data_IF_101398420224
#
_entry.id   IF_101398420224
#
_cell.length_a   1.000
_cell.length_b   1.000
_cell.length_c   1.000
_cell.angle_alpha   90.00
_cell.angle_beta   90.00
_cell.angle_gamma   90.00
#
_symmetry.space_group_name_H-M   'P 1'
#
loop_
_entity.id
_entity.type
_entity.pdbx_description
1 polymer ?
#
# COMPACT_ATOMS: atom_id res chain seq x y z
N UNK A 1 21.21 -12.11 -12.78
CA UNK A 1 20.06 -12.12 -12.88
C UNK A 1 19.03 -13.10 -12.49
N UNK A 2 17.75 -12.53 -11.72
CA UNK A 2 17.24 -13.78 -10.92
C UNK A 2 16.21 -14.15 -11.82
N UNK A 3 15.50 -15.20 -12.01
CA UNK A 3 14.24 -16.08 -12.68
C UNK A 3 13.39 -16.00 -11.73
N UNK A 4 12.19 -15.07 -11.60
CA UNK A 4 11.07 -15.57 -11.20
C UNK A 4 10.08 -16.37 -11.60
N UNK A 5 8.93 -17.03 -11.09
CA UNK A 5 7.92 -17.41 -11.46
C UNK A 5 6.73 -16.34 -11.15
N UNK A 6 5.73 -15.90 -11.65
CA UNK A 6 4.98 -14.74 -11.50
C UNK A 6 3.07 -15.35 -11.29
N UNK A 7 3.48 -16.79 -11.68
CA UNK A 7 2.06 -17.30 -11.70
C UNK A 7 1.18 -17.63 -10.45
N UNK A 8 1.64 -17.74 -9.21
CA UNK A 8 0.81 -17.67 -7.82
C UNK A 8 0.41 -16.53 -7.51
N UNK A 9 1.16 -15.43 -8.10
CA UNK A 9 0.95 -13.90 -7.76
C UNK A 9 0.11 -12.48 -8.30
N UNK A 10 -0.67 -12.00 -7.88
CA UNK A 10 -1.04 -10.83 -8.81
C UNK A 10 -0.03 -10.28 -9.37
N UNK A 11 -0.76 -8.50 -9.31
CA UNK A 11 0.77 -7.50 -9.43
C UNK A 11 1.84 -7.03 -8.69
N UNK A 12 1.34 -7.47 -7.16
CA UNK A 12 2.27 -7.68 -5.95
C UNK A 12 3.78 -7.92 -6.07
N UNK A 13 4.24 -9.43 -6.54
CA UNK A 13 5.58 -9.95 -6.75
C UNK A 13 5.95 -9.12 -8.24
N UNK A 14 5.22 -8.92 -9.21
CA UNK A 14 5.73 -7.70 -10.00
C UNK A 14 6.41 -6.85 -9.29
N UNK A 15 5.38 -5.52 -8.38
CA UNK A 15 6.05 -4.29 -7.63
C UNK A 15 7.54 -4.64 -6.90
N UNK A 16 7.23 -5.77 -6.37
CA UNK A 16 8.48 -5.96 -4.88
C UNK A 16 9.14 -6.55 -6.03
N UNK A 17 9.22 -7.22 -6.81
CA UNK A 17 10.58 -7.75 -8.09
C UNK A 17 11.15 -6.53 -8.49
N UNK A 18 10.52 -5.23 -8.96
CA UNK A 18 10.71 -4.10 -9.54
C UNK A 18 11.68 -3.28 -8.30
N UNK A 19 11.03 -2.85 -7.32
CA UNK A 19 11.64 -2.51 -6.19
C UNK A 19 12.58 -2.71 -5.63
N UNK A 20 13.02 -4.49 -5.42
CA UNK A 20 14.23 -4.85 -5.04
C UNK A 20 15.02 -5.04 -5.96
N UNK A 21 14.97 -5.21 -7.72
CA UNK A 21 15.74 -4.82 -8.23
C UNK A 21 16.56 -3.25 -8.66
N UNK A 22 15.72 -2.36 -8.48
CA UNK A 22 15.93 -0.79 -8.11
C UNK A 22 16.82 -0.59 -7.37
N UNK A 23 16.54 -1.17 -5.48
CA UNK A 23 17.50 -1.43 -4.38
C UNK A 23 18.84 -1.92 -4.55
N UNK A 24 18.75 -3.14 -5.10
CA UNK A 24 19.48 -4.17 -4.89
C UNK A 24 21.13 -3.87 -6.24
N UNK A 25 20.47 -3.02 -7.23
CA UNK A 25 20.74 -3.55 -8.75
C UNK A 25 20.57 -5.03 -9.66
N UNK A 26 20.26 -6.08 -8.82
CA UNK A 26 20.13 -7.06 -9.19
C UNK A 26 19.00 -6.66 -10.54
N UNK A 27 19.32 -7.61 -11.70
CA UNK A 27 18.85 -8.12 -13.09
C UNK A 27 18.07 -9.04 -12.80
N UNK A 28 16.56 -9.08 -13.58
CA UNK A 28 15.47 -10.11 -13.15
C UNK A 28 14.89 -10.45 -14.45
N UNK A 29 14.01 -11.47 -15.09
CA UNK A 29 13.45 -12.37 -15.55
C UNK A 29 11.79 -12.71 -15.22
N UNK A 30 11.05 -12.22 -14.93
CA UNK A 30 9.75 -12.51 -14.45
C UNK A 30 8.82 -13.22 -15.86
N UNK A 31 8.38 -14.89 -15.42
CA UNK A 31 7.11 -15.06 -16.45
C UNK A 31 5.91 -15.64 -15.55
N UNK A 32 4.94 -15.53 -16.89
CA UNK A 32 3.66 -16.33 -15.72
C UNK A 32 3.10 -15.30 -14.72
N UNK A 33 3.51 -13.88 -15.31
CA UNK A 33 2.59 -12.86 -14.78
C UNK A 33 1.36 -12.87 -14.69
N UNK A 34 0.96 -12.46 -13.55
CA UNK A 34 -0.64 -12.68 -12.95
C UNK A 34 -1.57 -13.69 -14.12
N UNK A 35 -0.47 -14.86 -14.57
CA UNK A 35 -1.02 -15.95 -15.24
C UNK A 35 -2.69 -16.35 -15.23
N UNK A 36 -2.95 -16.38 -13.71
CA UNK A 36 -4.21 -16.99 -12.75
C UNK A 36 -5.33 -16.32 -12.59
N UNK A 37 -5.26 -14.70 -13.16
CA UNK A 37 -6.14 -13.86 -13.15
C UNK A 37 -7.17 -13.65 -14.17
N UNK A 38 -8.13 -12.93 -13.71
CA UNK A 38 -9.02 -13.16 -15.32
C UNK A 38 -8.54 -12.39 -16.19
N UNK A 39 -7.59 -11.72 -16.24
CA UNK A 39 -7.10 -11.10 -17.36
C UNK A 39 -5.91 -11.38 -17.04
N UNK A 40 -4.85 -12.15 -17.67
CA UNK A 40 -3.69 -12.36 -17.65
C UNK A 40 -2.35 -11.40 -17.97
N UNK A 41 -1.06 -11.36 -17.62
CA UNK A 41 -0.10 -10.13 -18.01
C UNK A 41 -0.85 -8.79 -17.69
N UNK A 42 0.16 -8.09 -18.31
CA UNK A 42 0.15 -6.45 -17.73
C UNK A 42 -0.71 -5.77 -18.24
N UNK A 43 -1.40 -5.17 -17.22
CA UNK A 43 -2.34 -4.18 -17.53
C UNK A 43 -1.94 -2.51 -17.28
N UNK A 44 -2.15 -1.52 -17.81
CA UNK A 44 -2.05 -0.39 -17.77
C UNK A 44 -1.87 0.12 -15.94
N UNK A 45 -1.89 0.04 -14.90
CA UNK A 45 -1.21 0.14 -13.42
C UNK A 45 0.06 -0.49 -13.45
N UNK A 46 0.23 -1.90 -13.70
CA UNK A 46 1.35 -2.69 -13.84
C UNK A 46 2.22 -1.76 -15.11
N UNK A 47 1.79 -1.26 -16.00
CA UNK A 47 2.76 -0.71 -17.00
C UNK A 47 3.41 0.61 -16.38
N UNK A 48 2.44 1.09 -15.49
CA UNK A 48 3.14 2.44 -15.37
C UNK A 48 4.03 2.38 -14.16
N UNK A 49 3.98 1.36 -13.27
CA UNK A 49 4.68 0.67 -12.37
C UNK A 49 6.13 0.58 -13.18
N UNK A 50 6.35 -0.27 -14.12
CA UNK A 50 7.58 -0.75 -14.95
C UNK A 50 7.71 0.58 -15.46
N UNK A 51 7.41 1.39 -15.83
CA UNK A 51 7.81 2.74 -16.76
C UNK A 51 8.27 3.66 -15.67
N UNK A 52 7.89 3.82 -14.46
CA UNK A 52 7.86 4.57 -13.60
C UNK A 52 9.58 4.05 -12.63
N UNK A 53 9.36 2.41 -12.87
CA UNK A 53 10.56 1.83 -12.08
C UNK A 53 11.81 1.96 -13.45
N UNK A 54 11.41 2.10 -14.47
CA UNK A 54 12.66 2.09 -15.98
C UNK A 54 12.81 3.69 -15.96
N UNK A 55 12.14 4.46 -15.24
CA UNK A 55 12.46 5.85 -15.16
C UNK A 55 13.42 6.58 -14.02
N UNK A 56 12.90 5.60 -12.82
CA UNK A 56 14.09 5.69 -11.89
C UNK A 56 15.39 4.87 -12.20
N UNK A 57 15.48 3.92 -12.34
CA UNK A 57 16.35 3.04 -12.36
C UNK A 57 17.58 2.96 -13.58
N UNK A 58 17.13 3.78 -14.47
CA UNK A 58 17.12 3.92 -15.74
C UNK A 58 17.39 2.59 -16.49
N UNK A 59 16.55 2.17 -16.29
CA UNK A 59 16.81 0.45 -16.77
C UNK A 59 16.36 -0.15 -18.15
N UNK A 60 17.00 -0.75 -18.82
CA UNK A 60 16.83 -1.34 -19.76
C UNK A 60 15.35 -2.76 -19.54
N UNK A 61 14.14 -2.83 -19.94
CA UNK A 61 13.05 -3.18 -20.54
C UNK A 61 12.70 -3.96 -21.33
N UNK A 62 12.35 -5.51 -21.37
CA UNK A 62 11.79 -6.19 -22.56
C UNK A 62 10.95 -6.31 -21.72
N UNK A 63 9.52 -6.64 -22.64
CA UNK A 63 8.20 -7.41 -22.28
C UNK A 63 6.88 -6.18 -21.68
N UNK A 64 7.80 -5.14 -21.72
CA UNK A 64 6.98 -4.00 -20.99
C UNK A 64 5.46 -3.27 -21.83
N UNK A 65 4.81 -4.16 -22.53
CA UNK A 65 3.59 -4.40 -23.48
C UNK A 65 1.89 -4.37 -22.59
N UNK A 66 1.19 -4.36 -22.89
CA UNK A 66 -0.20 -4.62 -22.45
C UNK A 66 -0.37 -6.31 -22.57
N UNK A 67 -0.85 -6.53 -21.43
CA UNK A 67 -0.91 -8.11 -21.70
C UNK A 67 0.05 -9.30 -21.71
N UNK A 68 0.89 -8.63 -21.48
CA UNK A 68 2.80 -9.74 -21.75
C UNK A 68 2.25 -10.08 -20.39
N UNK A 69 2.78 -11.61 -20.93
CA UNK A 69 3.05 -12.53 -19.42
C UNK A 69 4.71 -12.59 -18.86
N UNK A 70 5.58 -11.69 -19.54
CA UNK A 70 6.93 -11.98 -19.40
C UNK A 70 7.28 -10.49 -19.29
N UNK A 71 8.91 -10.59 -18.63
CA UNK A 71 9.70 -8.88 -18.44
C UNK A 71 10.74 -9.53 -18.16
N UNK A 72 11.64 -8.62 -19.09
CA UNK A 72 13.08 -8.64 -18.09
C UNK A 72 13.20 -7.05 -17.72
N UNK A 73 14.11 -7.10 -16.63
CA UNK A 73 14.31 -5.35 -16.02
C UNK A 73 15.76 -5.78 -15.33
N UNK A 74 16.66 -4.72 -16.28
CA UNK A 74 18.10 -4.39 -16.25
C UNK A 74 18.27 -3.51 -15.30
N UNK A 75 18.10 -2.26 -14.15
CA UNK A 75 18.28 -1.18 -13.81
C UNK A 75 19.88 -1.16 -13.86
N UNK A 76 20.05 -0.03 -13.92
CA UNK A 76 21.73 0.49 -14.42
C UNK A 76 21.85 1.84 -13.26
N UNK A 77 20.97 2.14 -12.58
CA UNK A 77 21.28 3.34 -11.36
C UNK A 77 20.34 4.46 -11.23
N UNK A 78 20.00 4.80 -9.88
CA UNK A 78 18.97 5.47 -9.58
C UNK A 78 19.12 6.86 -9.65
N UNK A 79 18.15 7.27 -10.53
CA UNK A 79 18.08 9.27 -11.12
C UNK A 79 16.65 9.30 -9.66
N UNK A 80 17.19 10.33 -9.06
CA UNK A 80 16.35 10.99 -8.08
C UNK A 80 15.56 12.64 -9.08
N UNK A 81 15.11 13.59 -8.75
CA UNK A 81 14.77 14.76 -9.59
C UNK A 81 12.92 14.18 -9.38
N UNK A 82 12.64 15.38 -10.07
CA UNK A 82 10.57 15.47 -10.37
C UNK A 82 10.49 14.33 -11.24
N UNK A 83 9.41 13.27 -11.03
CA UNK A 83 9.18 12.32 -11.87
C UNK A 83 7.60 12.47 -11.88
N UNK A 84 6.49 12.47 -13.10
CA UNK A 84 5.58 12.37 -13.44
C UNK A 84 4.73 11.04 -13.97
N UNK A 85 3.70 10.80 -13.41
CA UNK A 85 3.13 9.40 -14.11
C UNK A 85 1.27 9.78 -14.28
N UNK A 86 0.86 9.15 -15.72
CA UNK A 86 -0.39 9.33 -15.18
C UNK A 86 -0.55 7.84 -15.88
N UNK A 87 -1.92 7.13 -15.16
CA UNK A 87 -2.19 6.17 -15.62
C UNK A 87 -3.26 5.74 -16.04
N UNK A 88 -4.02 6.85 -16.51
CA UNK A 88 -4.71 6.82 -17.31
C UNK A 88 -6.27 6.62 -17.24
N UNK A 89 -6.32 5.51 -15.84
CA UNK A 89 -7.49 5.20 -15.44
C UNK A 89 -7.62 5.06 -13.88
N UNK A 90 -8.34 4.12 -13.33
CA UNK A 90 -8.65 4.33 -11.75
C UNK A 90 -7.26 3.53 -11.27
N UNK A 91 -6.56 2.79 -11.88
CA UNK A 91 -5.49 1.99 -11.36
C UNK A 91 -4.79 2.83 -10.17
N UNK A 92 -4.34 2.18 -8.72
CA UNK A 92 -3.68 2.68 -8.13
C UNK A 92 -2.38 3.22 -8.09
N UNK A 93 -2.87 4.66 -8.05
CA UNK A 93 -1.37 5.65 -7.60
C UNK A 93 -0.48 5.45 -6.37
N UNK A 94 -0.89 5.05 -5.10
CA UNK A 94 -0.34 4.72 -3.94
C UNK A 94 0.82 2.90 -3.99
N UNK A 95 0.13 1.86 -5.44
CA UNK A 95 0.95 1.10 -5.49
C UNK A 95 2.16 2.10 -6.39
N UNK A 96 1.91 2.82 -7.43
CA UNK A 96 2.97 3.12 -8.69
C UNK A 96 3.81 3.81 -7.34
N UNK A 97 3.70 4.64 -6.43
CA UNK A 97 4.37 5.11 -4.86
C UNK A 97 5.17 4.30 -4.92
N UNK A 98 5.20 2.85 -4.09
CA UNK A 98 5.45 2.21 -3.52
C UNK A 98 5.98 1.28 -4.22
N UNK A 99 6.03 1.52 -6.04
CA UNK A 99 6.96 0.62 -6.46
C UNK A 99 8.37 1.12 -6.43
N UNK A 100 8.74 2.46 -6.35
CA UNK A 100 10.02 3.39 -6.70
C UNK A 100 10.40 3.93 -5.19
N UNK A 101 9.50 4.27 -4.41
CA UNK A 101 10.17 4.99 -3.78
C UNK A 101 10.92 3.93 -2.34
N UNK A 102 11.29 2.43 -2.32
CA UNK A 102 12.43 2.40 -1.33
C UNK A 102 13.47 2.52 -2.30
N UNK A 103 13.67 2.52 -3.37
CA UNK A 103 14.87 2.58 -4.57
C UNK A 103 15.52 3.80 -4.36
N UNK A 104 14.61 4.58 -4.11
CA UNK A 104 14.86 6.34 -4.04
C UNK A 104 15.38 6.65 -2.78
N UNK A 105 14.60 5.94 -1.72
CA UNK A 105 15.12 6.03 0.00
C UNK A 105 16.42 6.10 0.04
N UNK A 106 16.45 4.57 -0.51
CA UNK A 106 18.01 3.33 0.03
C UNK A 106 19.10 4.66 -0.55
N UNK A 107 18.85 5.52 -1.98
CA UNK A 107 19.82 5.82 -2.51
C UNK A 107 19.70 7.58 -2.02
N UNK A 108 19.43 7.68 -1.17
CA UNK A 108 19.28 9.23 -1.02
C UNK A 108 18.76 10.42 -1.98
N UNK A 109 17.96 9.67 -2.84
CA UNK A 109 17.23 10.47 -3.69
C UNK A 109 16.28 11.37 -3.33
N UNK A 110 16.59 12.60 -3.99
CA UNK A 110 15.71 13.77 -3.77
C UNK A 110 15.08 14.00 -4.75
N UNK A 111 13.48 14.84 -4.70
CA UNK A 111 12.72 15.08 -5.85
C UNK A 111 11.27 14.92 -5.49
N UNK A 112 10.65 15.40 -6.68
CA UNK A 112 8.96 14.84 -6.42
C UNK A 112 8.33 13.75 -6.81
N UNK A 113 7.49 13.07 -6.34
CA UNK A 113 6.47 11.88 -7.35
C UNK A 113 5.15 12.01 -7.40
N UNK A 114 4.60 12.77 -8.53
CA UNK A 114 3.78 13.09 -8.62
C UNK A 114 3.16 11.95 -9.37
N UNK A 115 1.62 11.40 -8.99
CA UNK A 115 1.17 10.38 -9.69
C UNK A 115 -0.29 10.56 -9.52
N UNK A 116 -0.31 10.44 -11.14
CA UNK A 116 -2.23 10.04 -11.49
C UNK A 116 -3.05 8.91 -11.79
N UNK A 117 -4.28 9.14 -11.06
CA UNK A 117 -4.89 8.03 -11.17
C UNK A 117 -6.03 7.39 -9.95
N UNK A 118 -6.47 6.28 -9.55
CA UNK A 118 -6.88 5.81 -8.35
C UNK A 118 -5.85 6.34 -7.22
N UNK A 119 -6.66 7.33 -6.18
CA UNK A 119 -6.53 7.23 -4.85
C UNK A 119 -6.71 6.35 -3.96
N UNK A 120 -8.50 6.14 -4.14
CA UNK A 120 -9.59 5.31 -3.09
C UNK A 120 -10.15 3.99 -3.80
N UNK A 121 -9.44 2.73 -3.71
CA UNK A 121 -9.67 1.72 -5.10
C UNK A 121 -9.84 0.51 -3.93
N UNK A 122 -10.80 -0.26 -4.13
CA UNK A 122 -10.52 -1.91 -3.38
C UNK A 122 -9.33 -2.70 -3.94
N UNK A 123 -8.83 -3.01 -3.16
CA UNK A 123 -7.26 -3.85 -3.56
C UNK A 123 -6.30 -3.73 -3.37
N UNK A 124 -6.09 -2.28 -2.89
CA UNK A 124 -4.95 -1.18 -3.08
C UNK A 124 -4.93 -0.77 -1.91
N UNK A 125 -4.34 -0.24 -1.52
CA UNK A 125 -3.88 0.99 0.21
C UNK A 125 -4.55 2.16 -0.56
N UNK A 126 -5.32 2.56 0.63
CA UNK A 126 -6.26 4.49 0.01
C UNK A 126 -4.86 5.49 0.08
N UNK A 127 -4.83 5.98 -0.16
CA UNK A 127 -3.87 7.79 0.30
C UNK A 127 -4.13 7.61 1.55
N UNK A 128 -5.49 8.02 2.34
CA UNK A 128 -5.50 7.85 3.34
C UNK A 128 -4.62 6.91 4.22
N UNK A 129 -4.38 5.39 3.80
CA UNK A 129 -3.28 4.07 4.57
C UNK A 129 -1.91 4.37 4.30
N UNK A 130 -1.70 5.15 3.10
CA UNK A 130 -0.51 5.23 3.09
C UNK A 130 0.29 6.99 3.89
N UNK A 131 -1.21 7.26 3.93
CA UNK A 131 -0.35 9.08 4.34
C UNK A 131 -0.23 8.49 6.32
N UNK A 132 -1.56 7.99 6.47
CA UNK A 132 -1.81 7.77 8.46
C UNK A 132 -0.91 6.76 8.98
N UNK A 133 -0.79 5.45 8.35
CA UNK A 133 -0.66 4.58 8.76
C UNK A 133 0.78 3.58 8.18
N UNK A 134 0.80 3.83 6.88
CA UNK A 134 2.37 3.44 6.69
C UNK A 134 3.69 4.53 6.27
N UNK A 135 3.37 5.53 6.39
CA UNK A 135 4.41 6.88 6.14
C UNK A 135 4.35 7.52 7.36
N UNK A 136 4.24 7.25 8.61
CA UNK A 136 4.69 7.46 9.84
C UNK A 136 5.06 6.54 10.22
N UNK A 137 5.29 5.49 9.87
CA UNK A 137 6.40 3.88 10.14
C UNK A 137 7.64 4.14 9.70
N UNK A 138 7.43 4.56 8.14
CA UNK A 138 8.76 5.02 7.39
C UNK A 138 9.59 5.98 7.85
N UNK A 139 9.02 7.15 8.12
CA UNK A 139 9.45 7.79 8.85
C UNK A 139 10.30 7.86 10.05
N UNK A 140 10.09 7.43 10.83
CA UNK A 140 10.49 6.45 12.20
C UNK A 140 12.00 5.57 11.66
N UNK A 141 11.37 4.89 10.28
CA UNK A 141 12.33 4.11 9.56
C UNK A 141 14.20 4.86 8.98
N UNK A 142 13.69 6.24 9.22
CA UNK A 142 14.94 7.28 8.28
C UNK A 142 14.28 7.87 7.17
N UNK A 143 13.06 7.45 6.66
CA UNK A 143 12.47 8.26 5.10
C UNK A 143 11.92 9.48 5.35
N UNK A 144 12.71 10.30 4.89
CA UNK A 144 12.32 11.65 5.01
C UNK A 144 11.52 12.25 4.04
N UNK A 145 10.38 13.03 4.06
CA UNK A 145 9.26 13.42 2.86
C UNK A 145 8.00 13.85 3.46
N UNK A 146 7.39 14.25 2.68
CA UNK A 146 5.75 14.87 2.47
C UNK A 146 5.05 14.17 1.63
N UNK A 147 3.91 13.72 2.05
CA UNK A 147 3.06 13.42 1.56
C UNK A 147 1.45 14.61 1.52
N UNK A 148 1.21 14.04 0.07
CA UNK A 148 0.24 15.12 -0.27
C UNK A 148 -1.07 14.91 -1.18
N UNK A 149 -2.18 15.26 -1.28
CA UNK A 149 -3.08 14.60 -2.57
C UNK A 149 -3.91 15.26 -2.95
N UNK A 150 -3.59 15.78 -4.20
CA UNK A 150 -4.09 16.70 -4.96
C UNK A 150 -5.68 16.63 -5.36
N UNK A 151 -6.25 15.30 -5.57
CA UNK A 151 -7.60 14.79 -5.71
C UNK A 151 -7.80 13.57 -5.82
N UNK A 152 -8.79 13.86 -5.07
CA UNK A 152 -9.68 11.98 -4.98
C UNK A 152 -9.79 11.67 -6.22
N UNK A 153 -9.50 9.92 -6.70
CA UNK A 153 -9.88 9.40 -7.84
C UNK A 153 -10.64 7.79 -7.20
N UNK A 154 -11.55 7.81 -7.96
CA UNK A 154 -12.21 6.35 -7.43
C UNK A 154 -12.47 5.64 -8.87
N UNK A 155 -12.68 4.43 -8.25
CA UNK A 155 -13.05 3.17 -9.36
C UNK A 155 -14.13 3.57 -9.92
N UNK A 156 -14.67 3.50 -11.18
CA UNK A 156 -13.53 3.45 -12.57
C UNK A 156 -13.09 4.20 -12.90
N UNK A 157 -13.43 5.65 -12.43
CA UNK A 157 -12.97 6.51 -13.14
C UNK A 157 -11.32 7.10 -12.89
N UNK A 158 -11.08 7.13 -11.86
CA UNK A 158 -9.69 7.57 -11.37
C UNK A 158 -9.86 8.73 -11.48
N UNK A 159 -8.98 9.81 -11.49
CA UNK A 159 -8.55 11.09 -11.96
C UNK A 159 -8.15 11.90 -10.72
N UNK A 160 -7.38 11.15 -9.65
CA UNK A 160 -7.26 11.65 -8.12
C UNK A 160 -5.64 11.85 -8.70
N UNK A 161 -5.08 12.32 -7.25
CA UNK A 161 -3.32 12.65 -7.72
C UNK A 161 -3.02 12.97 -6.64
N UNK A 162 -2.04 12.13 -6.13
CA UNK A 162 -1.28 12.43 -5.30
C UNK A 162 0.47 12.83 -5.48
N UNK A 163 1.23 13.26 -4.72
CA UNK A 163 2.75 13.54 -4.53
C UNK A 163 3.29 13.19 -3.30
N UNK A 164 4.51 13.07 -3.20
CA UNK A 164 5.22 12.57 -2.57
C UNK A 164 6.49 13.22 -2.69
N UNK A 165 7.17 14.43 -2.23
CA UNK A 165 8.13 15.18 -2.09
C UNK A 165 9.08 14.48 -0.98
N UNK A 166 10.11 14.11 -2.04
CA UNK A 166 11.29 13.30 -1.27
C UNK A 166 12.77 13.68 -0.66
N UNK A 167 12.73 13.96 0.21
CA UNK A 167 14.20 14.62 0.71
C UNK A 167 15.42 13.85 0.92
N UNK A 168 16.48 13.56 0.93
CA UNK A 168 17.42 13.30 1.41
C UNK A 168 17.42 12.54 2.94
N UNK A 169 16.47 11.24 3.21
CA UNK A 169 16.75 11.03 4.43
C UNK A 169 17.96 9.88 4.75
N UNK A 170 18.23 8.93 6.33
CA UNK A 170 18.73 8.33 6.57
C UNK A 170 18.38 7.25 5.70
N UNK A 171 19.48 5.96 5.59
CA UNK A 171 19.35 4.92 5.60
C UNK A 171 18.52 4.06 6.13
N UNK A 172 17.07 3.02 5.94
CA UNK A 172 16.61 2.74 6.50
C UNK A 172 17.37 1.73 7.59
N UNK A 173 16.58 2.31 9.35
CA UNK A 173 16.82 1.48 10.43
C UNK A 173 15.47 0.77 10.60
N UNK A 174 16.26 -0.40 11.72
CA UNK A 174 15.40 -1.41 12.37
C UNK A 174 14.14 -0.91 13.05
N UNK A 175 12.80 -1.15 12.59
CA UNK A 175 11.72 -1.05 13.46
C UNK A 175 11.18 -2.49 13.92
N UNK A 176 10.81 -1.93 15.52
CA UNK A 176 10.61 -3.03 16.71
C UNK A 176 9.19 -2.51 16.86
N UNK A 177 8.16 -3.57 16.22
CA UNK A 177 7.00 -2.55 16.91
C UNK A 177 5.90 -4.13 17.44
N UNK A 178 6.53 -4.77 18.98
CA UNK A 178 5.61 -5.47 19.42
C UNK A 178 4.31 -5.53 19.36
N UNK A 179 3.61 -4.22 20.14
CA UNK A 179 2.28 -4.09 20.75
C UNK A 179 2.30 -2.69 19.38
N UNK A 180 0.68 -2.48 19.61
CA UNK A 180 0.53 -0.85 19.10
C UNK A 180 0.36 -0.12 20.32
N UNK A 181 0.32 -0.67 21.21
CA UNK A 181 0.19 0.45 22.42
C UNK A 181 -1.31 0.71 23.00
N UNK A 182 -1.66 1.72 24.21
CA UNK A 182 -3.17 2.50 24.25
C UNK A 182 -3.49 3.25 23.03
N UNK A 183 -4.98 2.65 22.68
CA UNK A 183 -5.82 3.38 21.80
C UNK A 183 -5.61 4.96 21.93
N UNK A 184 -5.18 5.98 21.47
CA UNK A 184 -5.45 7.02 21.82
C UNK A 184 -6.77 8.01 21.12
N UNK A 185 -7.19 7.82 20.06
CA UNK A 185 -7.74 8.27 18.93
C UNK A 185 -8.66 7.48 18.10
N UNK A 186 -9.82 7.57 17.90
CA UNK A 186 -10.99 6.81 17.11
C UNK A 186 -11.39 8.08 16.08
N UNK A 187 -11.29 7.29 14.29
CA UNK A 187 -12.35 8.60 13.97
C UNK A 187 -12.68 7.76 12.61
N UNK A 188 -13.85 8.01 12.14
CA UNK A 188 -14.38 7.65 11.12
C UNK A 188 -15.00 8.65 9.83
N UNK A 189 -14.83 8.44 8.87
CA UNK A 189 -15.13 9.22 7.69
C UNK A 189 -15.60 8.84 6.42
N UNK A 190 -16.75 9.07 6.33
CA UNK A 190 -16.87 8.91 4.98
C UNK A 190 -16.90 9.95 4.18
N UNK A 191 -16.21 9.42 2.87
CA UNK A 191 -15.83 10.42 1.59
C UNK A 191 -16.76 10.19 0.62
N UNK A 192 -17.59 11.11 0.27
CA UNK A 192 -18.64 11.07 -1.30
C UNK A 192 -17.77 11.99 -2.16
N UNK A 193 -18.44 11.45 -3.47
CA UNK A 193 -17.62 11.96 -4.30
C UNK A 193 -19.19 11.68 -5.89
N UNK A 194 -20.39 12.92 -5.78
CA UNK A 194 -21.47 12.84 -6.91
C UNK A 194 -22.38 11.70 -6.13
N UNK A 195 -22.58 11.36 -4.92
CA UNK A 195 -23.24 10.35 -4.25
C UNK A 195 -23.81 11.24 -3.25
N UNK A 196 -25.06 10.66 -3.12
CA UNK A 196 -26.25 11.41 -2.25
C UNK A 196 -25.63 11.52 -0.34
N UNK A 197 -25.63 11.95 0.15
CA UNK A 197 -25.22 12.09 1.48
C UNK A 197 -25.82 10.92 2.26
N UNK A 198 -27.23 10.69 2.12
CA UNK A 198 -27.73 9.89 3.16
C UNK A 198 -27.22 8.43 3.10
N UNK A 199 -26.20 8.08 2.14
CA UNK A 199 -25.25 7.08 1.83
C UNK A 199 -24.42 6.76 3.28
N UNK A 200 -23.43 8.25 3.24
CA UNK A 200 -22.71 8.16 4.80
C UNK A 200 -23.18 8.45 5.75
N UNK A 201 -24.27 9.08 6.11
CA UNK A 201 -25.16 9.03 6.81
C UNK A 201 -25.32 7.68 7.51
N UNK A 202 -25.69 6.80 6.69
CA UNK A 202 -26.20 5.24 7.02
C UNK A 202 -24.90 4.45 7.24
N UNK A 203 -23.65 4.45 6.37
CA UNK A 203 -22.49 3.85 6.75
C UNK A 203 -21.87 4.34 8.33
N UNK A 204 -22.03 5.59 8.56
CA UNK A 204 -21.35 6.41 9.73
C UNK A 204 -22.22 5.74 11.22
N UNK A 205 -23.88 5.54 10.37
CA UNK A 205 -24.50 5.38 12.26
C UNK A 205 -24.28 3.71 12.27
N UNK A 206 -24.02 2.97 11.43
CA UNK A 206 -23.21 1.44 11.65
C UNK A 206 -21.61 1.44 12.45
N UNK A 207 -21.03 2.43 11.72
CA UNK A 207 -20.14 2.25 12.18
C UNK A 207 -19.82 2.91 14.00
N UNK A 208 -20.68 3.81 14.07
CA UNK A 208 -20.77 4.40 15.51
C UNK A 208 -21.45 3.06 16.30
N UNK A 209 -22.47 2.85 16.16
CA UNK A 209 -22.70 1.79 16.75
C UNK A 209 -22.22 0.62 17.52
N UNK A 210 -20.96 0.10 16.12
CA UNK A 210 -20.31 -0.92 16.59
C UNK A 210 -19.45 -0.90 16.78
N UNK A 211 -18.49 0.55 17.32
CA UNK A 211 -17.26 0.88 17.57
C UNK A 211 -17.68 1.80 18.81
N UNK A 212 -18.81 1.94 18.89
CA UNK A 212 -19.23 3.03 20.27
C UNK A 212 -18.36 4.19 19.84
N UNK A 213 -18.67 5.08 18.92
CA UNK A 213 -17.78 6.15 18.49
C UNK A 213 -18.86 7.70 18.99
N UNK A 214 -18.85 8.69 19.54
CA UNK A 214 -19.05 9.63 19.45
C UNK A 214 -19.70 10.41 18.40
N UNK A 215 -20.23 11.70 18.12
CA UNK A 215 -20.29 12.32 17.10
C UNK A 215 -19.41 13.50 17.00
N UNK A 216 -18.72 13.55 17.49
CA UNK A 216 -16.99 14.57 17.25
C UNK A 216 -16.20 13.29 16.38
N UNK A 217 -16.60 12.07 16.49
CA UNK A 217 -15.24 10.97 16.20
C UNK A 217 -15.81 10.40 15.03
N UNK A 218 -17.05 11.04 14.15
CA UNK A 218 -17.18 11.21 13.31
C UNK A 218 -17.25 12.38 12.20
N UNK A 219 -17.12 12.25 10.40
CA UNK A 219 -17.07 12.94 10.14
C UNK A 219 -17.85 12.71 8.19
N UNK A 220 -17.89 13.66 7.71
CA UNK A 220 -18.23 13.43 6.23
C UNK A 220 -17.33 14.54 5.11
N UNK A 221 -16.74 13.76 4.49
CA UNK A 221 -16.23 14.85 3.15
C UNK A 221 -16.74 14.60 1.83
N UNK A 222 -17.50 15.58 1.22
CA UNK A 222 -17.56 15.56 0.00
C UNK A 222 -16.64 15.95 -0.59
N UNK A 223 -16.24 15.55 -1.88
CA UNK A 223 -15.05 16.02 -2.40
C UNK A 223 -15.76 15.93 -3.78
N UNK A 224 -15.19 17.29 -4.42
CA UNK A 224 -16.27 17.29 -5.72
C UNK A 224 -14.88 16.51 -7.02
N UNK A 225 -15.40 15.90 -8.04
CA UNK A 225 -14.96 14.40 -8.82
C UNK A 225 -14.24 15.31 -9.86
N UNK A 226 -13.07 15.32 -10.03
CA UNK A 226 -12.68 15.13 -11.60
C UNK A 226 -13.76 14.23 -12.52
N UNK A 227 -13.56 13.01 -12.07
CA UNK A 227 -13.99 12.34 -13.15
C UNK A 227 -15.33 11.42 -12.63
N UNK A 228 -15.98 11.08 -11.82
CA UNK A 228 -17.06 10.96 -11.22
C UNK A 228 -17.32 9.89 -10.04
N UNK A 229 -18.66 9.16 -9.54
CA UNK A 229 -19.14 9.19 -8.53
C UNK A 229 -18.07 7.97 -7.55
N UNK A 230 -17.99 8.35 -6.93
CA UNK A 230 -17.20 7.42 -5.26
C UNK A 230 -17.51 7.51 -4.03
N UNK A 231 -17.24 6.37 -3.69
CA UNK A 231 -17.54 6.45 -1.77
C UNK A 231 -16.41 5.70 -1.06
N UNK A 232 -15.67 6.12 -0.48
CA UNK A 232 -14.94 5.10 0.78
C UNK A 232 -15.35 5.37 2.00
N UNK A 233 -15.44 4.81 2.72
CA UNK A 233 -15.47 4.97 4.32
C UNK A 233 -14.37 4.41 4.80
N UNK A 234 -13.66 5.36 5.50
CA UNK A 234 -12.23 5.32 6.39
C UNK A 234 -12.46 5.09 7.83
N UNK A 235 -11.96 3.93 8.35
CA UNK A 235 -12.06 4.47 9.94
C UNK A 235 -10.63 3.79 10.30
N UNK A 236 -10.24 5.05 10.76
CA UNK A 236 -8.53 5.08 11.59
C UNK A 236 -8.89 4.91 12.98
N UNK A 237 -8.10 4.16 13.38
CA UNK A 237 -7.73 3.83 14.75
C UNK A 237 -6.29 3.98 15.03
N UNK A 238 -5.92 5.52 16.06
CA UNK A 238 -4.49 5.49 16.63
C UNK A 238 -4.00 5.01 17.62
N UNK A 239 -3.45 4.62 17.70
CA UNK A 239 -2.33 4.18 18.90
C UNK A 239 -0.66 4.81 19.40
N UNK A 240 -0.43 4.49 20.54
CA UNK A 240 0.67 5.06 20.92
C UNK A 240 1.75 5.02 19.84
N UNK A 241 1.67 3.43 19.30
CA UNK A 241 3.00 3.28 18.52
C UNK A 241 2.89 2.78 16.88
N UNK A 242 1.23 2.93 16.53
CA UNK A 242 1.09 2.78 15.09
C UNK A 242 -0.21 3.07 15.07
N UNK A 243 -0.98 3.38 13.84
CA UNK A 243 -2.57 3.70 13.55
C UNK A 243 -2.46 2.44 12.56
N UNK A 244 -4.02 2.16 12.56
CA UNK A 244 -4.50 1.59 11.69
C UNK A 244 -5.64 1.84 10.78
N UNK A 245 -5.62 1.92 9.53
CA UNK A 245 -6.38 2.22 8.78
C UNK A 245 -7.56 1.10 7.99
N UNK A 246 -8.96 1.25 8.36
CA UNK A 246 -9.82 -0.01 7.97
C UNK A 246 -10.73 1.08 6.52
N UNK A 247 -10.48 0.45 5.64
CA UNK A 247 -11.26 0.94 4.10
C UNK A 247 -12.65 0.30 3.90
N UNK A 248 -14.08 0.49 3.64
CA UNK A 248 -14.91 0.04 3.25
C UNK A 248 -15.07 1.08 1.66
N UNK A 249 -15.47 0.28 0.62
CA UNK A 249 -15.51 1.06 -0.52
C UNK A 249 -16.97 0.81 -1.31
N UNK A 250 -18.12 2.03 -1.63
CA UNK A 250 -19.15 1.88 -1.94
C UNK A 250 -19.02 1.42 -3.25
N UNK A 251 -19.84 0.17 -3.62
CA UNK A 251 -20.05 -0.84 -4.93
C UNK A 251 -21.70 -1.02 -5.27
N UNK A 252 -21.93 -0.82 -6.42
CA UNK A 252 -22.82 -0.71 -7.03
C UNK A 252 -23.55 -2.16 -6.57
N UNK A 253 -24.79 -1.97 -6.21
CA UNK A 253 -25.68 -2.89 -5.52
C UNK A 253 -25.06 -3.71 -4.20
N UNK A 254 -24.09 -2.92 -3.75
CA UNK A 254 -24.06 -2.84 -1.99
C UNK A 254 -24.39 -2.22 -1.07
N UNK A 255 -25.07 -2.36 0.08
CA UNK A 255 -25.61 -1.06 0.83
C UNK A 255 -24.68 -0.87 1.88
N UNK A 256 -24.94 0.48 2.02
CA UNK A 256 -24.24 1.35 2.88
C UNK A 256 -23.75 0.65 4.20
N UNK A 257 -24.64 -0.02 4.81
CA UNK A 257 -24.74 -1.00 5.70
C UNK A 257 -23.66 -1.70 5.98
N UNK A 258 -23.46 -2.68 4.44
CA UNK A 258 -22.65 -3.72 4.66
C UNK A 258 -21.59 -3.34 4.44
N UNK A 259 -21.16 -2.24 3.46
CA UNK A 259 -19.69 -1.74 3.07
C UNK A 259 -19.30 -1.39 5.07
N UNK A 260 -20.12 -0.68 5.24
CA UNK A 260 -19.62 -0.56 6.68
C UNK A 260 -19.22 -1.29 7.80
N UNK A 261 -20.29 -2.64 7.89
CA UNK A 261 -20.02 -3.82 7.99
C UNK A 261 -19.17 -4.09 7.80
N UNK A 262 -18.22 -4.47 7.26
CA UNK A 262 -17.02 -4.69 6.37
C UNK A 262 -15.81 -4.24 7.19
N UNK A 263 -15.80 -2.96 6.98
CA UNK A 263 -14.63 -1.77 7.71
C UNK A 263 -14.55 -2.09 9.08
N UNK A 264 -16.15 -2.02 9.66
CA UNK A 264 -16.01 -2.05 11.32
C UNK A 264 -15.91 -3.49 11.76
N UNK A 265 -15.92 -4.70 11.36
CA UNK A 265 -15.63 -5.76 11.33
C UNK A 265 -13.96 -6.32 11.64
N UNK A 266 -13.20 -5.56 10.58
CA UNK A 266 -11.78 -5.56 10.64
C UNK A 266 -11.54 -4.67 11.48
N UNK A 267 -11.75 -3.27 11.69
CA UNK A 267 -11.19 -2.53 12.72
C UNK A 267 -11.65 -3.56 14.28
N UNK A 268 -12.75 -3.81 14.84
CA UNK A 268 -13.20 -4.93 16.10
C UNK A 268 -12.01 -5.61 16.09
N UNK A 269 -11.66 -6.71 15.53
CA UNK A 269 -10.86 -7.88 14.83
C UNK A 269 -9.44 -7.61 15.46
N UNK A 270 -9.31 -6.25 14.74
CA UNK A 270 -7.58 -5.22 15.22
C UNK A 270 -7.60 -5.17 16.55
N UNK A 271 -8.28 -4.45 17.14
CA UNK A 271 -8.71 -4.04 18.15
C UNK A 271 -8.58 -5.23 19.48
N UNK A 272 -9.20 -5.96 19.10
CA UNK A 272 -9.53 -7.53 19.73
C UNK A 272 -8.33 -8.33 20.07
N UNK A 273 -7.15 -8.26 18.45
CA UNK A 273 -6.69 -9.13 18.55
C UNK A 273 -4.84 -8.24 19.40
N UNK A 274 -5.17 -6.98 20.17
CA UNK A 274 -4.09 -6.82 20.60
C UNK A 274 -2.56 -6.33 20.09
N UNK A 275 -2.68 -6.24 18.57
CA UNK A 275 -1.45 -6.28 17.27
C UNK A 275 -0.66 -5.14 17.36
N UNK A 276 0.31 -4.95 16.71
CA UNK A 276 0.38 -3.45 16.32
C UNK A 276 -0.05 -2.93 15.35
N UNK A 277 0.02 -4.09 13.95
CA UNK A 277 -0.31 -3.89 12.71
C UNK A 277 -1.54 -4.84 12.01
N UNK A 278 -1.93 -4.33 11.11
CA UNK A 278 -3.13 -5.33 10.31
C UNK A 278 -2.36 -6.08 9.48
N UNK A 279 -3.18 -7.05 8.91
CA UNK A 279 -2.51 -7.90 7.69
C UNK A 279 -2.25 -7.23 6.70
N UNK A 280 -2.64 -5.86 6.28
CA UNK A 280 -2.12 -5.00 5.03
C UNK A 280 -0.91 -4.23 5.36
N UNK A 281 -0.98 -3.91 6.64
CA UNK A 281 0.57 -2.73 7.20
C UNK A 281 1.38 -3.85 6.78
N UNK A 282 1.24 -5.15 7.68
CA UNK A 282 1.92 -6.39 7.74
C UNK A 282 2.62 -6.28 6.32
N UNK A 283 2.27 -6.55 5.34
CA UNK A 283 2.56 -7.05 3.90
C UNK A 283 3.41 -6.09 3.47
N UNK A 284 3.16 -4.28 3.77
CA UNK A 284 3.55 -3.35 3.53
C UNK A 284 4.95 -3.04 4.34
N UNK A 285 5.01 -3.42 5.51
CA UNK A 285 6.54 -3.38 5.92
C UNK A 285 7.46 -4.47 5.93
N UNK A 286 7.04 -5.81 5.17
CA UNK A 286 8.28 -6.62 4.82
C UNK A 286 9.51 -5.81 4.03
N UNK A 287 9.08 -5.41 2.92
CA UNK A 287 10.49 -4.89 2.24
C UNK A 287 11.01 -3.56 3.17
N UNK A 288 10.70 -2.36 3.24
CA UNK A 288 11.40 -1.75 4.47
C UNK A 288 12.32 -2.04 5.43
N UNK A 289 11.71 -3.32 6.30
CA UNK A 289 12.42 -4.04 7.56
C UNK A 289 13.49 -4.49 6.37
N UNK A 290 12.99 -5.57 5.72
CA UNK A 290 14.31 -6.67 4.87
C UNK A 290 15.78 -5.33 4.51
N UNK A 291 15.08 -4.12 3.89
CA UNK A 291 16.47 -3.17 3.41
C UNK A 291 17.03 -2.52 4.36
N UNK A 292 16.49 -2.46 6.23
CA UNK A 292 16.95 -2.07 6.97
C UNK A 292 17.54 -3.68 7.17
N UNK A 293 17.50 -4.62 6.91
CA UNK A 293 18.04 -5.69 7.10
C UNK A 293 17.56 -6.75 9.09
N UNK A 294 16.91 -6.17 9.28
CA UNK A 294 16.60 -6.31 10.79
C UNK A 294 15.13 -5.46 11.18
N UNK A 295 14.49 -6.54 11.93
CA UNK A 295 12.89 -5.56 12.63
C UNK A 295 11.97 -6.62 12.98
N UNK A 296 10.75 -6.06 13.74
CA UNK A 296 9.99 -7.46 14.23
C UNK A 296 8.19 -6.07 14.32
N UNK A 297 7.31 -6.74 14.03
CA UNK A 297 6.05 -6.30 14.20
C UNK A 297 5.01 -7.60 14.76
N UNK A 298 4.28 -7.16 15.09
CA UNK A 298 2.89 -7.80 15.74
C UNK A 298 2.12 -7.85 14.79
N UNK A 299 1.45 -8.80 14.13
CA UNK A 299 0.08 -8.80 13.94
C UNK A 299 -1.19 -10.58 13.85
N UNK A 300 -2.32 -9.95 13.01
CA UNK A 300 -3.21 -10.83 12.95
C UNK A 300 -2.40 -12.40 12.23
N UNK A 301 -3.20 -13.10 11.56
CA UNK A 301 -2.70 -13.90 10.87
C UNK A 301 -2.01 -13.80 9.67
N UNK A 302 -1.02 -13.72 9.16
CA UNK A 302 -0.24 -13.34 7.90
C UNK A 302 -0.27 -13.99 6.61
N UNK A 303 -0.82 -12.85 5.88
CA UNK A 303 -1.78 -13.37 4.72
C UNK A 303 -0.63 -14.36 3.68
N UNK A 304 -1.39 -15.04 2.72
CA UNK A 304 -0.92 -16.10 1.95
C UNK A 304 0.41 -14.54 1.12
N UNK A 305 -0.35 -13.34 0.27
CA UNK A 305 0.27 -12.46 0.08
C UNK A 305 1.83 -11.83 0.70
N UNK A 306 1.70 -11.82 2.18
CA UNK A 306 2.76 -11.38 2.77
C UNK A 306 3.57 -12.53 2.97
N UNK A 307 3.29 -13.81 2.82
CA UNK A 307 4.55 -15.09 2.56
C UNK A 307 4.85 -15.27 1.71
N UNK A 308 4.40 -14.61 0.59
CA UNK A 308 4.82 -15.05 -0.88
C UNK A 308 5.91 -14.00 -0.82
N UNK A 309 5.48 -12.58 -0.28
CA UNK A 309 6.52 -11.23 -0.78
C UNK A 309 7.62 -11.45 0.12
N UNK A 310 7.89 -11.88 0.95
CA UNK A 310 8.95 -12.42 2.13
C UNK A 310 9.71 -13.70 1.34
N UNK A 311 9.47 -14.36 0.65
CA UNK A 311 10.18 -15.04 -0.11
C UNK A 311 10.61 -14.87 -1.50
N UNK A 312 9.79 -13.50 -2.02
CA UNK A 312 10.60 -13.08 -2.76
C UNK A 312 11.43 -12.46 -2.79
N UNK A 313 11.26 -11.87 -1.39
CA UNK A 313 12.61 -10.27 -0.30
C UNK A 313 13.72 -11.23 -0.75
N UNK A 314 13.55 -12.53 0.05
CA UNK A 314 14.79 -13.47 0.80
C UNK A 314 15.56 -13.91 -1.28
N UNK A 315 14.88 -13.58 -1.93
CA UNK A 315 15.76 -14.18 -3.52
C UNK A 315 16.49 -12.89 -3.89
N UNK A 316 16.56 -11.75 -3.30
CA UNK A 316 17.51 -10.75 -3.69
C UNK A 316 18.01 -10.06 -2.68
N UNK A 317 17.75 -10.07 -1.22
CA UNK A 317 18.49 -9.67 -0.43
C UNK A 317 18.80 -10.77 1.19
N UNK A 318 20.30 -10.68 1.24
CA UNK A 318 20.67 -12.09 2.70
C UNK A 318 19.74 -11.42 3.95
N UNK A 319 18.55 -11.75 3.63
CA UNK A 319 17.83 -12.07 4.86
C UNK A 319 17.18 -13.09 5.36
N UNK A 320 16.16 -13.41 6.27
CA UNK A 320 15.21 -14.77 6.51
C UNK A 320 14.26 -13.99 7.37
N UNK A 321 12.80 -14.47 6.73
CA UNK A 321 11.56 -13.79 7.78
C UNK A 321 11.16 -14.91 8.57
N UNK A 322 10.72 -15.12 9.83
CA UNK A 322 10.30 -16.05 10.72
C UNK A 322 9.26 -15.68 11.32
N UNK A 323 7.79 -16.25 10.64
CA UNK A 323 6.67 -15.96 11.12
C UNK A 323 6.12 -17.07 12.49
N UNK A 324 6.05 -16.34 13.54
CA UNK A 324 5.60 -17.34 14.45
C UNK A 324 4.39 -16.42 15.23
N UNK A 325 3.55 -17.68 15.12
CA UNK A 325 2.24 -18.07 15.70
C UNK A 325 2.29 -18.21 17.57
N UNK A 326 1.82 -17.11 18.18
CA UNK A 326 2.36 -16.56 19.60
C UNK A 326 1.02 -16.96 20.36
N UNK A 327 -0.28 -17.85 19.64
CA UNK A 327 -1.60 -17.93 20.08
C UNK A 327 -2.75 -16.56 20.15
N UNK A 328 -3.82 -16.76 20.14
CA UNK A 328 -4.97 -15.85 20.46
C UNK A 328 -5.12 -15.06 19.47
N UNK A 329 -4.68 -15.68 18.08
CA UNK A 329 -4.64 -14.60 17.15
C UNK A 329 -3.47 -13.43 16.88
N UNK A 330 -2.65 -13.63 17.40
CA UNK A 330 -0.98 -13.23 17.51
C UNK A 330 -0.07 -13.74 16.87
N UNK A 331 0.49 -13.44 16.12
CA UNK A 331 1.40 -13.29 15.17
C UNK A 331 2.55 -12.55 15.70
N UNK A 332 4.24 -12.84 15.95
CA UNK A 332 5.18 -11.96 15.52
C UNK A 332 6.08 -12.57 13.77
N UNK A 333 6.50 -11.39 13.38
CA UNK A 333 6.92 -11.34 12.00
C UNK A 333 8.31 -10.73 12.68
N UNK A 334 9.47 -11.50 12.54
CA UNK A 334 10.44 -10.95 12.19
C UNK A 334 11.44 -11.08 10.75
N UNK A 335 12.35 -10.37 10.82
CA UNK A 335 12.94 -10.29 9.71
C UNK A 335 14.73 -10.05 10.42
N UNK A 336 16.17 -11.08 10.00
CA UNK A 336 17.10 -10.87 10.14
C UNK A 336 17.98 -11.39 9.17
N UNK A 337 19.05 -10.63 9.22
CA UNK A 337 20.47 -10.99 8.37
C UNK A 337 20.90 -12.54 8.70
#
# INVERSE_FOLDING_TARGET
>A
MIELDGQAGGGQLLRTALALSLCTGEAFAMTGIRAQRQRPGLLRQHLTAVEAARAVGDAIVDGANTGSTSLRFVPKGIRGGNHRWAIGTAGSTTLVLQTVLPALWMHGAEGSLTIEGGTHNPQAPTADFIDEAFLPLMKRMGLDGDFSMGGHGFYPAGGGEITFELRAGARPSALHLPHRGEVNERHARAILSAIPLGIAQRELDVVRRRLGLGEDEISVRQVKPPTGPGNALSIRVRAEHSTAVFTGFGIKRVTAEHVAEGASKAAQAWLAADVAVDEHLADQLLLPMALAGEGSFSTTLPSDHARSNAALIEKFLPVEFAFRDEGRGRWLVEVSR
#
